data_IF_275229209666
#
_entry.id   IF_275229209666
#
_cell.length_a   1.000
_cell.length_b   1.000
_cell.length_c   1.000
_cell.angle_alpha   90.00
_cell.angle_beta   90.00
_cell.angle_gamma   90.00
#
_symmetry.space_group_name_H-M   'P 1'
#
loop_
_entity.id
_entity.type
_entity.pdbx_description
1 polymer ?
#
# COMPACT_ATOMS: atom_id res chain seq x y z
N UNK A 1 15.60 -1.74 -11.57
CA UNK A 1 14.35 -1.75 -11.57
C UNK A 1 14.23 -0.60 -11.42
N UNK A 2 14.27 0.32 -12.49
CA UNK A 2 14.16 1.83 -11.99
C UNK A 2 13.02 2.83 -12.14
N UNK A 3 11.87 1.94 -11.70
CA UNK A 3 10.87 2.91 -11.62
C UNK A 3 10.44 3.31 -10.49
N UNK A 4 9.94 4.86 -10.36
CA UNK A 4 10.06 6.47 -9.47
C UNK A 4 8.50 5.79 -9.08
N UNK A 5 8.78 5.86 -7.98
CA UNK A 5 8.09 6.10 -7.14
C UNK A 5 7.34 7.77 -7.07
N UNK A 6 5.94 8.12 -7.60
CA UNK A 6 5.17 9.58 -7.80
C UNK A 6 4.25 9.69 -6.82
N UNK A 7 3.73 11.17 -6.66
CA UNK A 7 2.87 11.24 -5.85
C UNK A 7 1.50 10.88 -6.20
N UNK A 8 0.09 10.51 -6.19
CA UNK A 8 -1.07 9.55 -6.50
C UNK A 8 -0.42 8.14 -6.72
N UNK A 9 0.60 7.36 -6.72
CA UNK A 9 0.68 6.43 -6.89
C UNK A 9 0.48 5.55 -5.87
N UNK A 10 -0.45 4.62 -6.64
CA UNK A 10 -0.79 3.27 -5.26
C UNK A 10 0.29 2.32 -5.36
N UNK A 11 0.68 2.03 -4.42
CA UNK A 11 1.84 0.57 -3.72
C UNK A 11 1.38 0.11 -3.07
N UNK A 12 2.05 -1.29 -2.88
CA UNK A 12 2.27 -1.93 -1.92
C UNK A 12 3.41 -1.98 -1.07
N UNK A 13 3.44 -2.37 0.49
CA UNK A 13 3.96 -1.91 1.32
C UNK A 13 4.23 -3.21 2.32
N UNK A 14 5.32 -3.46 2.28
CA UNK A 14 5.95 -4.79 3.77
C UNK A 14 6.07 -4.11 5.21
N UNK A 15 5.10 -4.00 5.68
CA UNK A 15 5.19 -3.87 7.04
C UNK A 15 5.10 -5.25 7.85
N UNK A 16 5.90 -5.29 8.85
CA UNK A 16 5.87 -6.65 9.71
C UNK A 16 5.23 -6.26 10.89
N UNK A 17 4.17 -5.29 11.21
CA UNK A 17 3.58 -4.69 12.10
C UNK A 17 1.96 -5.20 11.63
N UNK A 18 1.86 -5.58 10.24
CA UNK A 18 0.41 -5.15 9.96
C UNK A 18 0.35 -6.29 8.99
N UNK A 19 0.79 -7.58 9.34
CA UNK A 19 0.89 -9.00 8.19
C UNK A 19 -0.65 -9.55 8.27
N UNK A 20 -1.28 -9.74 8.49
CA UNK A 20 -2.58 -10.13 8.06
C UNK A 20 -3.57 -9.57 6.99
N UNK A 21 -3.11 -8.43 6.63
CA UNK A 21 -3.83 -7.62 5.58
C UNK A 21 -2.57 -6.95 4.16
N UNK A 22 -3.52 -6.94 3.21
CA UNK A 22 -2.77 -6.35 1.78
C UNK A 22 -2.25 -5.21 2.32
N UNK A 23 -1.30 -4.64 2.40
CA UNK A 23 -0.93 -3.56 2.96
C UNK A 23 -0.22 -2.28 1.93
N UNK A 24 -1.12 -1.96 1.18
CA UNK A 24 -1.63 -0.43 -0.12
C UNK A 24 -1.77 0.59 0.74
N UNK A 25 -1.20 1.39 0.07
CA UNK A 25 -1.29 2.92 0.01
C UNK A 25 -1.21 3.57 -0.68
N UNK A 26 -1.92 5.08 -1.17
CA UNK A 26 -1.41 5.95 -2.12
C UNK A 26 -0.21 7.05 -1.77
N UNK A 27 1.01 7.26 -2.42
CA UNK A 27 1.41 8.41 -1.85
C UNK A 27 1.03 10.05 -1.89
N UNK A 28 1.76 10.53 -1.30
CA UNK A 28 0.75 12.07 -0.73
C UNK A 28 1.86 12.86 -0.86
N UNK A 29 3.00 12.92 -0.71
CA UNK A 29 4.19 13.82 -0.64
C UNK A 29 5.72 12.79 -0.88
N UNK A 30 6.23 13.09 -1.54
CA UNK A 30 7.86 12.85 -1.53
C UNK A 30 8.44 13.74 -0.21
N UNK A 31 9.29 12.45 0.62
CA UNK A 31 10.16 13.31 1.62
C UNK A 31 11.33 13.56 1.38
N UNK A 32 12.35 13.63 1.86
CA UNK A 32 13.83 13.69 1.82
C UNK A 32 14.42 11.97 2.36
N UNK A 33 13.71 11.67 2.92
CA UNK A 33 13.83 10.17 3.56
C UNK A 33 12.62 9.00 2.78
N UNK A 34 11.75 9.30 2.04
CA UNK A 34 11.13 8.40 1.72
C UNK A 34 9.78 8.97 1.53
N UNK A 35 8.57 8.37 1.64
CA UNK A 35 6.98 8.97 1.37
C UNK A 35 6.01 9.02 2.64
N UNK A 36 5.30 10.30 2.25
CA UNK A 36 4.07 10.33 3.10
C UNK A 36 2.85 9.52 2.62
N UNK A 37 2.06 8.58 2.89
CA UNK A 37 1.35 7.60 2.33
C UNK A 37 0.02 8.01 3.23
N UNK A 38 -0.88 7.20 2.49
CA UNK A 38 -2.49 7.47 3.07
C UNK A 38 -2.69 6.25 2.64
N UNK A 39 -2.87 5.16 3.67
CA UNK A 39 -3.60 3.53 3.57
C UNK A 39 -4.32 3.69 2.88
N UNK A 40 -4.76 2.62 2.27
CA UNK A 40 -5.94 2.43 1.73
C UNK A 40 -6.87 0.97 2.46
N UNK A 41 -7.86 1.12 2.49
CA UNK A 41 -8.85 -0.16 3.54
C UNK A 41 -9.43 -0.37 2.00
N UNK A 42 -9.06 -1.79 1.98
CA UNK A 42 -10.02 -3.05 0.56
C UNK A 42 -9.44 -4.44 1.34
N UNK A 43 -10.18 -5.09 0.02
CA UNK A 43 -9.71 -6.42 0.15
C UNK A 43 -9.21 -7.19 -1.42
N UNK A 44 -9.04 -7.85 -1.74
CA UNK A 44 -8.16 -8.80 -3.33
C UNK A 44 -9.75 -8.93 -3.98
N UNK A 45 -10.64 -8.65 -3.42
CA UNK A 45 -12.02 -9.28 -4.28
C UNK A 45 -12.91 -8.24 -4.34
N UNK A 46 -12.37 -6.93 -3.26
CA UNK A 46 -13.21 -5.81 -2.81
C UNK A 46 -12.42 -4.48 -3.46
N UNK A 47 -13.03 -3.42 -3.58
CA UNK A 47 -12.71 -1.77 -3.73
C UNK A 47 -11.83 -1.62 -2.50
N UNK A 48 -11.04 -1.25 -2.67
CA UNK A 48 -9.68 -0.44 -1.94
C UNK A 48 -10.22 1.42 -2.32
N UNK A 49 -10.53 1.55 -0.85
CA UNK A 49 -10.96 3.44 -0.66
C UNK A 49 -9.65 4.03 0.34
N UNK A 50 -9.86 5.15 1.26
CA UNK A 50 -9.05 6.04 1.33
C UNK A 50 -9.01 5.37 3.07
N UNK A 51 -8.32 4.73 3.35
CA UNK A 51 -8.54 3.97 5.08
C UNK A 51 -8.83 5.98 6.01
N UNK A 52 -9.03 5.69 6.90
CA UNK A 52 -9.48 6.86 7.85
C UNK A 52 -9.34 5.79 9.32
N UNK A 53 -8.38 6.68 10.14
CA UNK A 53 -8.49 6.21 11.54
C UNK A 53 -9.48 7.57 12.59
N UNK A 54 -9.28 7.12 13.63
CA UNK A 54 -10.08 7.73 14.79
C UNK A 54 -8.83 8.55 14.91
N UNK A 55 -9.17 10.31 14.96
CA UNK A 55 -8.63 10.81 15.63
C UNK A 55 -9.29 12.08 16.76
N UNK A 56 -9.12 11.81 18.53
CA UNK A 56 -10.42 12.10 19.23
C UNK A 56 -11.62 11.53 18.60
N UNK A 57 -12.53 12.61 18.35
CA UNK A 57 -14.02 12.36 17.87
C UNK A 57 -14.52 12.15 16.38
N UNK A 58 -13.41 12.75 15.49
CA UNK A 58 -13.58 12.80 14.12
C UNK A 58 -12.38 11.91 13.36
N UNK A 59 -12.94 10.88 12.02
CA UNK A 59 -12.24 9.71 11.30
C UNK A 59 -11.44 11.45 10.26
N UNK A 60 -10.11 11.14 10.78
CA UNK A 60 -8.66 11.74 9.65
C UNK A 60 -8.64 10.41 8.58
N UNK A 61 -7.91 11.20 7.48
CA UNK A 61 -6.89 10.11 6.63
C UNK A 61 -5.92 9.20 7.80
N UNK A 62 -5.86 8.07 7.54
CA UNK A 62 -4.78 7.13 7.90
C UNK A 62 -3.13 7.20 7.45
N UNK A 63 -2.44 8.56 7.61
CA UNK A 63 -1.26 8.84 7.03
C UNK A 63 -0.43 8.35 7.59
N UNK A 64 1.05 7.74 7.36
CA UNK A 64 1.85 7.14 7.75
C UNK A 64 3.34 7.69 6.62
N UNK A 65 4.33 7.98 7.41
CA UNK A 65 6.17 7.82 6.47
C UNK A 65 6.18 6.37 6.07
N UNK A 66 7.06 6.21 5.26
CA UNK A 66 7.52 4.48 4.79
C UNK A 66 8.96 5.49 3.90
N UNK A 67 10.27 4.18 3.70
CA UNK A 67 11.06 4.27 3.24
C UNK A 67 10.62 3.45 1.92
N UNK A 68 11.44 3.93 1.60
CA UNK A 68 11.39 3.45 -0.52
C UNK A 68 11.65 1.87 -0.62
N UNK A 69 12.19 1.11 0.32
CA UNK A 69 13.05 0.33 1.12
C UNK A 69 11.56 -0.98 1.52
N UNK A 70 10.78 0.05 1.89
CA UNK A 70 9.59 -0.79 2.53
C UNK A 70 8.68 -1.33 1.28
N UNK A 71 8.89 -0.87 0.37
CA UNK A 71 7.67 -1.13 -0.57
C UNK A 71 8.25 -2.47 -1.58
N UNK A 72 7.14 -2.74 -1.91
CA UNK A 72 7.26 -4.14 -2.79
C UNK A 72 6.96 -4.22 -4.01
N UNK A 73 5.96 -3.52 -4.25
CA UNK A 73 5.17 -3.53 -5.50
C UNK A 73 5.29 -1.87 -5.89
N UNK A 74 5.42 -1.06 -6.92
CA UNK A 74 5.17 0.47 -7.23
C UNK A 74 3.99 0.06 -8.38
N UNK A 75 3.52 1.43 -8.11
CA UNK A 75 2.35 1.69 -9.67
C UNK A 75 1.37 0.61 -9.97
N UNK A 76 0.88 0.34 -8.85
CA UNK A 76 -0.74 -0.61 -8.67
C UNK A 76 -1.86 0.50 -9.27
N UNK A 77 -2.08 0.13 -11.12
CA UNK A 77 -3.54 0.70 -11.40
C UNK A 77 -4.54 -0.23 -10.79
N UNK A 78 -5.40 0.50 -10.25
CA UNK A 78 -6.48 0.32 -9.80
C UNK A 78 -7.69 0.50 -11.16
N UNK A 79 -8.78 -0.63 -11.27
CA UNK A 79 -9.56 -0.34 -12.06
C UNK A 79 -10.65 1.04 -11.76
N UNK A 80 -11.74 1.72 -12.82
CA UNK A 80 -12.63 2.45 -12.16
C UNK A 80 -13.49 1.90 -11.36
N UNK A 81 -13.86 1.05 -10.95
CA UNK A 81 -14.35 0.27 -9.69
C UNK A 81 -13.26 0.44 -8.27
N UNK A 82 -12.65 0.90 -8.39
CA UNK A 82 -11.11 0.51 -7.55
C UNK A 82 -11.16 0.08 -6.98
N UNK A 83 -11.01 -1.27 -7.87
CA UNK A 83 -10.73 -2.61 -7.61
C UNK A 83 -9.64 -3.20 -8.16
N UNK A 84 -8.44 -4.17 -7.44
CA UNK A 84 -7.32 -4.74 -8.25
C UNK A 84 -7.86 -5.52 -9.21
N UNK A 85 -6.93 -5.56 -10.24
CA UNK A 85 -7.17 -6.66 -11.31
C UNK A 85 -6.72 -8.12 -11.01
N UNK A 86 -7.11 -9.07 -11.02
CA UNK A 86 -6.48 -10.46 -10.95
C UNK A 86 -4.55 -10.85 -11.18
N UNK A 87 -4.15 -9.99 -12.35
CA UNK A 87 -2.82 -10.24 -12.05
C UNK A 87 -2.17 -9.51 -11.07
N UNK A 88 -2.60 -8.48 -10.74
CA UNK A 88 -2.23 -7.54 -9.47
C UNK A 88 -2.46 -8.03 -8.00
N UNK A 89 -3.85 -9.20 -8.00
CA UNK A 89 -3.84 -9.95 -6.99
C UNK A 89 -2.54 -11.15 -6.99
N UNK A 90 -2.80 -11.68 -7.70
CA UNK A 90 -2.31 -12.99 -7.98
C UNK A 90 -0.39 -12.41 -7.98
N UNK A 91 0.04 -11.11 -8.28
CA UNK A 91 1.45 -10.62 -8.07
C UNK A 91 1.39 -10.39 -6.30
N UNK A 92 0.57 -9.80 -5.46
CA UNK A 92 0.48 -9.07 -4.27
C UNK A 92 0.50 -10.25 -3.79
N UNK A 93 0.08 -11.56 -4.08
CA UNK A 93 -0.13 -12.80 -3.04
C UNK A 93 1.41 -13.09 -2.93
N UNK A 94 2.21 -13.84 -4.22
CA UNK A 94 3.44 -14.13 -4.14
C UNK A 94 4.33 -12.89 -3.62
N UNK A 95 4.31 -11.67 -4.05
CA UNK A 95 5.55 -10.84 -3.14
C UNK A 95 5.21 -11.16 -1.47
N UNK A 96 3.76 -10.65 -1.23
CA UNK A 96 3.91 -10.79 0.47
C UNK A 96 4.21 -12.40 1.19
N UNK A 97 3.45 -13.61 0.32
CA UNK A 97 4.36 -15.02 0.95
C UNK A 97 5.70 -14.68 0.70
N UNK A 98 6.76 -14.47 -0.35
CA UNK A 98 7.93 -14.09 -0.01
C UNK A 98 8.22 -13.62 0.78
N UNK A 99 8.00 -12.18 1.60
CA UNK A 99 8.50 -11.96 2.37
C UNK A 99 8.34 -12.25 3.41
N UNK A 100 6.92 -13.06 4.03
CA UNK A 100 7.10 -13.49 4.83
C UNK A 100 7.66 -15.13 5.27
N UNK A 101 8.04 -15.57 4.05
CA UNK A 101 9.10 -16.63 4.23
C UNK A 101 10.84 -16.50 4.22
N UNK A 102 10.68 -15.14 4.05
CA UNK A 102 12.33 -14.83 4.47
C UNK A 102 12.59 -14.68 6.12
N UNK A 103 12.24 -15.07 6.87
CA UNK A 103 11.91 -15.46 8.68
C UNK A 103 12.83 -16.45 8.67
N UNK A 104 13.74 -16.43 8.68
CA UNK A 104 14.30 -17.95 8.79
C UNK A 104 16.09 -17.29 9.48
#
# INVERSE_FOLDING_TARGET
>A
MNESVDVMDVIAICCPKYKDRPQIARVVQKTSNGFSVQWMAGSYSGSWTEAKRRDGRKLVPWVDTIKESDIIYKKIALTSANKLTNKVVQNLRSLYAAKDGTSS
#
